data_IF_117388053882
#
_entry.id   IF_117388053882
#
_cell.length_a   1.000
_cell.length_b   1.000
_cell.length_c   1.000
_cell.angle_alpha   90.00
_cell.angle_beta   90.00
_cell.angle_gamma   90.00
#
_symmetry.space_group_name_H-M   'P 1'
#
loop_
_entity.id
_entity.type
_entity.pdbx_description
1 polymer ?
#
# COMPACT_ATOMS: atom_id res chain seq x y z
N UNK A 1 -10.71 5.15 -30.67
CA UNK A 1 -11.39 4.43 -29.01
C UNK A 1 -11.45 5.61 -28.40
N UNK A 2 -13.07 6.06 -27.48
CA UNK A 2 -13.39 6.90 -27.01
C UNK A 2 -12.70 6.09 -25.29
N UNK A 3 -12.37 7.00 -24.70
CA UNK A 3 -12.04 6.75 -23.00
C UNK A 3 -13.48 6.22 -22.04
N UNK A 4 -14.26 6.35 -22.26
CA UNK A 4 -15.95 6.03 -21.91
C UNK A 4 -15.84 4.58 -22.51
N UNK A 5 -15.86 4.25 -23.56
CA UNK A 5 -15.84 3.15 -23.93
C UNK A 5 -14.96 1.67 -22.80
N UNK A 6 -13.84 2.04 -22.87
CA UNK A 6 -12.33 1.12 -22.22
C UNK A 6 -12.89 1.06 -21.00
N UNK A 7 -13.39 2.18 -20.03
CA UNK A 7 -13.70 2.31 -18.97
C UNK A 7 -15.26 1.18 -18.64
N UNK A 8 -15.98 1.20 -19.24
CA UNK A 8 -17.11 0.56 -19.52
C UNK A 8 -17.00 -1.30 -19.69
N UNK A 9 -15.85 -1.34 -20.61
CA UNK A 9 -15.69 -2.31 -21.12
C UNK A 9 -14.53 -3.06 -19.10
N UNK A 10 -13.61 -2.65 -19.01
CA UNK A 10 -12.85 -2.96 -17.64
C UNK A 10 -13.71 -3.10 -16.51
N UNK A 11 -14.68 -2.65 -16.28
CA UNK A 11 -15.98 -2.75 -14.80
C UNK A 11 -16.64 -3.73 -15.34
N UNK A 12 -17.17 -4.04 -16.98
CA UNK A 12 -18.36 -5.28 -17.07
C UNK A 12 -17.26 -6.46 -16.96
N UNK A 13 -15.61 -6.56 -17.08
CA UNK A 13 -15.00 -7.51 -17.06
C UNK A 13 -14.76 -7.95 -15.61
N UNK A 14 -14.17 -6.82 -14.31
CA UNK A 14 -14.40 -7.46 -13.24
C UNK A 14 -15.59 -7.64 -12.61
N UNK A 15 -16.60 -6.82 -13.01
CA UNK A 15 -18.33 -7.68 -12.33
C UNK A 15 -18.18 -8.96 -12.87
N UNK A 16 -17.87 -8.95 -13.75
CA UNK A 16 -18.25 -10.63 -14.41
C UNK A 16 -16.86 -11.87 -13.93
N UNK A 17 -16.06 -11.35 -13.51
CA UNK A 17 -14.78 -11.93 -12.76
C UNK A 17 -15.92 -12.32 -11.24
N UNK A 18 -16.10 -11.59 -10.81
CA UNK A 18 -16.74 -11.04 -9.35
C UNK A 18 -17.57 -12.11 -8.97
N UNK A 19 -18.50 -12.09 -10.29
CA UNK A 19 -19.71 -13.05 -10.07
C UNK A 19 -19.13 -14.09 -10.41
N UNK A 20 -18.27 -14.56 -11.17
CA UNK A 20 -18.15 -15.65 -11.19
C UNK A 20 -17.39 -16.53 -9.98
N UNK A 21 -16.66 -15.82 -8.93
CA UNK A 21 -15.89 -15.91 -7.98
C UNK A 21 -16.96 -16.24 -7.02
N UNK A 22 -17.75 -15.61 -6.89
CA UNK A 22 -19.15 -15.89 -6.27
C UNK A 22 -20.04 -16.96 -6.19
N UNK A 23 -19.93 -17.11 -7.39
CA UNK A 23 -20.42 -18.45 -7.99
C UNK A 23 -20.01 -19.55 -7.47
N UNK A 24 -18.66 -19.82 -8.06
CA UNK A 24 -17.97 -21.09 -7.43
C UNK A 24 -17.54 -21.30 -6.45
N UNK A 25 -17.81 -20.77 -5.45
CA UNK A 25 -17.40 -20.50 -3.86
C UNK A 25 -18.53 -20.19 -3.17
N UNK A 26 -20.21 -20.26 -3.85
CA UNK A 26 -21.60 -20.47 -2.94
C UNK A 26 -21.27 -21.79 -2.01
N UNK A 27 -21.02 -21.26 -0.96
CA UNK A 27 -21.24 -22.22 0.20
C UNK A 27 -20.38 -23.23 0.26
N UNK A 28 -19.15 -22.57 -0.15
CA UNK A 28 -17.65 -23.41 0.01
C UNK A 28 -17.23 -22.72 1.30
N UNK A 29 -15.95 -23.42 1.91
CA UNK A 29 -15.04 -22.74 2.56
C UNK A 29 -14.31 -21.35 2.11
N UNK A 30 -13.88 -20.72 2.66
CA UNK A 30 -12.91 -19.54 1.68
C UNK A 30 -11.64 -20.16 1.58
N UNK A 31 -11.18 -20.17 0.26
CA UNK A 31 -9.96 -20.27 -0.07
C UNK A 31 -8.83 -20.02 0.78
N UNK A 32 -7.52 -20.97 1.19
CA UNK A 32 -6.70 -20.21 2.05
C UNK A 32 -5.88 -18.92 1.69
N UNK A 33 -5.45 -18.26 1.84
CA UNK A 33 -5.25 -16.77 1.45
C UNK A 33 -5.88 -15.98 0.81
N UNK A 34 -7.28 -16.04 0.68
CA UNK A 34 -8.18 -15.17 -0.31
C UNK A 34 -9.24 -15.11 0.38
N UNK A 35 -9.75 -13.92 0.64
CA UNK A 35 -10.95 -13.40 1.01
C UNK A 35 -11.65 -12.43 0.60
N UNK A 36 -12.78 -12.30 -0.32
CA UNK A 36 -13.35 -11.39 -0.61
C UNK A 36 -14.29 -10.70 0.41
N UNK A 37 -14.02 -9.21 0.15
CA UNK A 37 -14.95 -8.82 1.56
C UNK A 37 -15.85 -7.99 0.44
N UNK A 38 -17.09 -7.73 1.02
CA UNK A 38 -18.37 -7.43 0.79
C UNK A 38 -18.68 -6.14 1.42
N UNK A 39 -19.14 -5.10 0.28
CA UNK A 39 -19.28 -3.88 0.49
C UNK A 39 -17.85 -2.86 0.86
N UNK A 40 -16.69 -3.38 0.67
CA UNK A 40 -15.34 -2.81 0.76
C UNK A 40 -14.82 -1.64 0.56
N UNK A 41 -14.70 -0.39 1.00
CA UNK A 41 -14.28 1.02 0.74
C UNK A 41 -13.37 1.25 0.87
N UNK A 42 -12.77 2.22 0.37
CA UNK A 42 -11.21 3.09 0.60
C UNK A 42 -11.47 3.08 1.97
N UNK A 43 -12.47 4.21 2.16
CA UNK A 43 -12.36 4.76 4.00
C UNK A 43 -12.22 3.69 4.56
N UNK A 44 -13.47 2.92 4.69
CA UNK A 44 -13.30 1.36 5.51
C UNK A 44 -11.73 1.02 5.95
N UNK A 45 -10.93 0.76 5.05
CA UNK A 45 -9.65 0.36 4.91
C UNK A 45 -8.82 1.13 5.64
N UNK A 46 -8.97 2.52 5.02
CA UNK A 46 -8.11 3.89 5.69
C UNK A 46 -8.16 4.05 7.47
N UNK A 47 -9.86 3.87 7.78
CA UNK A 47 -10.29 3.17 9.55
C UNK A 47 -9.60 2.19 10.42
N UNK A 48 -9.76 1.21 9.45
CA UNK A 48 -8.81 -0.08 9.78
C UNK A 48 -7.62 -0.09 10.00
N UNK A 49 -6.98 0.47 8.79
CA UNK A 49 -5.38 0.69 9.17
C UNK A 49 -5.05 2.03 10.22
N UNK A 50 -5.43 3.14 10.81
CA UNK A 50 -5.74 3.76 11.79
C UNK A 50 -6.34 3.42 13.10
N UNK A 51 -7.08 2.20 12.88
CA UNK A 51 -7.27 1.64 14.22
C UNK A 51 -5.97 0.14 14.61
N UNK A 52 -5.29 -0.57 13.58
CA UNK A 52 -4.31 -0.97 13.37
C UNK A 52 -3.17 -0.76 14.56
N UNK A 53 -3.07 0.44 14.52
CA UNK A 53 -1.55 1.08 14.73
C UNK A 53 -2.02 1.92 16.85
N UNK A 54 -3.24 1.08 17.48
CA UNK A 54 -3.25 1.90 18.57
C UNK A 54 -2.79 0.88 19.45
N UNK A 55 -1.88 -0.38 19.64
CA UNK A 55 -2.03 -1.60 19.82
C UNK A 55 -0.63 -1.99 20.54
N UNK A 56 0.88 -1.18 19.89
CA UNK A 56 1.84 -1.67 20.39
C UNK A 56 2.50 -0.63 21.87
N UNK A 57 2.93 -1.24 22.29
CA UNK A 57 3.77 -0.91 23.84
C UNK A 57 5.29 0.31 22.99
N UNK A 58 5.51 1.15 23.18
CA UNK A 58 6.52 1.95 23.50
C UNK A 58 7.46 1.83 22.01
N UNK A 59 7.00 3.27 21.13
CA UNK A 59 7.38 4.39 20.31
C UNK A 59 7.16 3.33 19.18
N UNK A 60 6.26 3.19 18.43
CA UNK A 60 6.18 2.95 17.71
C UNK A 60 5.68 4.06 16.66
N UNK A 61 6.12 4.31 15.44
CA UNK A 61 5.98 5.08 14.15
C UNK A 61 4.76 4.51 13.64
N UNK A 62 3.67 5.81 13.72
CA UNK A 62 2.18 5.14 13.45
C UNK A 62 2.12 4.38 11.81
N UNK A 63 1.25 3.99 11.49
CA UNK A 63 1.12 3.05 10.49
C UNK A 63 1.81 3.77 9.15
N UNK A 64 2.69 2.81 8.53
CA UNK A 64 3.31 3.36 6.93
C UNK A 64 1.75 3.42 6.03
N UNK A 65 1.51 4.21 5.45
CA UNK A 65 0.57 4.35 4.19
C UNK A 65 1.01 5.11 3.61
N UNK A 66 0.71 4.51 2.45
CA UNK A 66 1.79 5.43 1.05
C UNK A 66 0.55 5.06 0.02
N UNK A 67 0.53 6.37 -0.43
CA UNK A 67 -0.15 6.65 -1.81
C UNK A 67 1.05 7.36 -2.98
N UNK A 68 0.84 6.18 -4.28
CA UNK A 68 1.34 6.18 -5.16
C UNK A 68 1.09 7.52 -6.27
N UNK A 69 1.76 8.99 -6.54
CA UNK A 69 2.14 9.95 -7.32
C UNK A 69 3.18 10.18 -7.86
N UNK A 70 3.33 10.88 -9.23
CA UNK A 70 4.66 11.09 -9.88
C UNK A 70 5.01 12.48 -8.92
N UNK A 71 4.36 13.02 -8.37
CA UNK A 71 4.16 14.78 -7.90
C UNK A 71 4.91 14.26 -6.00
N UNK A 72 4.88 12.80 -5.67
CA UNK A 72 4.83 12.74 -4.38
C UNK A 72 6.81 12.51 -4.19
N UNK A 73 7.04 12.99 -2.59
CA UNK A 73 8.46 12.45 -2.41
C UNK A 73 9.21 11.71 -2.58
N UNK A 74 10.16 11.32 -3.51
CA UNK A 74 10.80 9.96 -3.59
C UNK A 74 10.88 8.66 -2.47
N UNK A 75 9.95 8.04 -3.09
CA UNK A 75 10.32 6.52 -2.07
C UNK A 75 11.55 6.59 -1.64
N UNK A 76 12.44 6.57 -2.05
CA UNK A 76 14.21 6.24 -1.81
C UNK A 76 14.69 6.96 -0.96
N UNK A 77 14.43 8.39 -1.47
CA UNK A 77 14.97 8.77 -0.13
C UNK A 77 14.30 8.71 1.17
N UNK A 78 13.32 8.66 1.42
CA UNK A 78 12.23 8.47 2.83
C UNK A 78 12.75 6.94 3.39
N UNK A 79 13.04 6.33 2.39
CA UNK A 79 13.57 4.68 3.11
C UNK A 79 15.10 4.64 3.90
N UNK A 80 15.75 5.21 2.87
CA UNK A 80 17.25 5.99 3.14
C UNK A 80 17.57 6.60 4.53
N UNK A 81 16.53 7.62 4.83
CA UNK A 81 16.26 8.41 5.85
C UNK A 81 15.78 7.61 7.01
N UNK A 82 14.57 6.50 6.57
CA UNK A 82 13.99 6.01 7.96
C UNK A 82 15.96 4.75 7.89
N UNK A 83 16.61 4.37 7.45
CA UNK A 83 17.67 3.40 7.40
C UNK A 83 18.88 3.98 8.33
N UNK A 84 18.83 5.20 8.20
CA UNK A 84 19.55 5.97 8.78
C UNK A 84 19.75 6.06 10.48
N UNK A 85 18.00 6.56 10.74
CA UNK A 85 17.33 6.59 11.78
C UNK A 85 17.89 5.15 12.30
N UNK A 86 17.27 4.20 11.86
CA UNK A 86 17.18 3.19 12.58
C UNK A 86 18.82 2.80 12.70
N UNK A 87 19.63 3.06 12.17
CA UNK A 87 21.17 2.52 12.33
C UNK A 87 21.56 3.50 13.67
N UNK A 88 21.19 4.70 13.84
CA UNK A 88 21.66 5.19 15.04
C UNK A 88 20.95 4.97 15.99
N UNK A 89 19.64 4.57 16.20
CA UNK A 89 18.83 4.18 17.23
C UNK A 89 19.40 2.46 17.56
N UNK A 90 19.87 1.87 16.61
CA UNK A 90 20.27 0.75 17.23
C UNK A 90 22.03 0.78 17.63
N UNK A 91 23.06 2.07 17.26
CA UNK A 91 24.06 1.83 17.49
C UNK A 91 23.77 2.84 18.84
N UNK A 92 22.58 3.60 19.42
CA UNK A 92 22.61 3.45 21.24
C UNK A 92 21.97 2.55 22.03
N UNK A 93 21.65 1.50 21.74
CA UNK A 93 20.85 0.58 22.07
C UNK A 93 22.12 -0.38 22.76
N UNK A 94 22.93 -0.50 23.54
CA UNK A 94 23.68 -1.38 24.19
C UNK A 94 23.58 -3.05 24.29
N UNK A 95 22.10 -2.94 24.73
CA UNK A 95 21.43 -4.35 25.15
C UNK A 95 20.19 -4.47 24.61
N UNK A 96 19.87 -4.16 23.39
CA UNK A 96 18.63 -4.69 22.88
C UNK A 96 18.37 -5.85 22.22
N UNK A 97 17.95 -6.58 22.44
CA UNK A 97 17.34 -8.19 21.69
C UNK A 97 16.86 -7.49 20.45
N UNK A 98 17.80 -8.53 19.20
CA UNK A 98 17.24 -8.13 18.29
C UNK A 98 15.90 -8.38 17.84
N UNK A 99 14.98 -7.06 18.36
CA UNK A 99 13.52 -6.51 17.57
C UNK A 99 13.58 -6.40 16.17
N UNK A 100 13.65 -7.66 15.75
CA UNK A 100 13.40 -7.63 13.99
C UNK A 100 11.80 -6.55 13.72
N UNK A 101 12.30 -5.50 13.03
CA UNK A 101 11.12 -4.77 13.06
C UNK A 101 10.31 -5.19 11.89
N UNK A 102 9.11 -5.41 12.38
CA UNK A 102 7.88 -6.29 11.66
C UNK A 102 6.93 -4.62 11.29
N UNK A 103 7.89 -3.73 10.74
CA UNK A 103 6.62 -2.50 10.27
C UNK A 103 6.37 -2.96 9.19
N UNK A 104 5.02 -2.92 8.91
CA UNK A 104 4.14 -3.17 7.62
C UNK A 104 3.89 -1.95 7.17
N UNK A 105 4.51 -2.22 5.90
CA UNK A 105 3.74 -0.86 4.93
C UNK A 105 3.08 -1.32 3.86
N UNK A 106 1.98 -0.39 3.44
CA UNK A 106 1.19 -0.40 3.01
C UNK A 106 1.27 0.34 1.64
N UNK A 107 0.98 0.00 0.38
CA UNK A 107 1.29 0.79 -0.21
C UNK A 107 -0.19 0.72 -1.21
N UNK A 108 -0.62 1.89 -1.67
CA UNK A 108 -1.84 2.65 -2.32
C UNK A 108 -1.56 2.63 -3.86
N UNK A 109 -2.07 1.93 -4.59
CA UNK A 109 -2.04 1.96 -6.02
C UNK A 109 -3.74 2.69 -7.11
N UNK A 110 -3.02 3.30 -8.08
CA UNK A 110 -4.20 3.72 -8.80
C UNK A 110 -4.16 2.79 -9.92
N UNK A 111 -5.54 2.36 -10.42
CA UNK A 111 -5.90 1.40 -11.45
C UNK A 111 -4.80 1.81 -13.01
N UNK A 112 -5.28 1.43 -14.10
CA UNK A 112 -4.58 1.69 -15.48
C UNK A 112 -5.36 2.92 -15.80
N UNK A 113 -6.26 4.16 -14.96
CA UNK A 113 -6.90 5.33 -14.93
C UNK A 113 -6.12 6.10 -13.93
N UNK A 114 -5.70 5.74 -12.91
CA UNK A 114 -5.25 6.53 -12.12
C UNK A 114 -6.89 6.38 -10.58
N UNK A 115 -6.78 7.29 -9.80
CA UNK A 115 -7.05 7.57 -8.23
C UNK A 115 -8.84 7.95 -8.94
N UNK A 116 -9.88 7.35 -8.79
CA UNK A 116 -10.79 8.94 -9.04
C UNK A 116 -10.31 10.11 -8.24
N UNK A 117 -11.22 11.64 -8.95
CA UNK A 117 -10.89 11.98 -7.93
C UNK A 117 -11.36 12.85 -6.35
N UNK A 118 -12.54 12.25 -6.02
CA UNK A 118 -12.98 11.52 -4.93
C UNK A 118 -12.04 10.75 -4.26
N UNK A 119 -11.45 9.28 -4.60
CA UNK A 119 -10.72 8.48 -4.03
C UNK A 119 -8.91 9.49 -3.55
N UNK A 120 -8.73 10.47 -4.52
CA UNK A 120 -7.68 11.54 -4.53
C UNK A 120 -7.88 12.57 -3.15
N UNK A 121 -8.40 13.07 -3.09
CA UNK A 121 -8.87 13.51 -2.59
C UNK A 121 -9.36 13.43 -1.04
N UNK A 122 -9.57 12.12 -0.87
CA UNK A 122 -9.80 11.40 0.32
C UNK A 122 -8.53 10.69 1.07
N UNK A 123 -7.44 10.49 -0.06
CA UNK A 123 -5.97 10.21 0.48
C UNK A 123 -5.23 10.93 0.90
N UNK A 124 -5.18 12.53 0.18
CA UNK A 124 -4.44 13.33 0.27
C UNK A 124 -4.92 14.14 1.52
N UNK A 125 -6.37 14.21 2.07
CA UNK A 125 -7.06 14.66 3.59
C UNK A 125 -6.28 13.52 4.36
N UNK A 126 -6.33 12.47 4.47
CA UNK A 126 -5.98 11.13 5.53
C UNK A 126 -4.24 11.86 6.03
N UNK A 127 -4.62 12.19 7.54
CA UNK A 127 -2.79 12.44 7.97
C UNK A 127 -1.86 11.45 7.47
N UNK A 128 -2.38 10.56 8.05
CA UNK A 128 -1.51 9.20 8.06
C UNK A 128 -0.94 8.49 6.63
N UNK A 129 -1.46 9.07 5.59
CA UNK A 129 -1.16 8.73 4.48
C UNK A 129 -0.04 9.97 3.88
N UNK A 130 0.95 8.96 3.20
CA UNK A 130 2.45 10.15 2.75
C UNK A 130 1.95 9.54 1.12
N UNK A 131 2.01 11.20 0.45
CA UNK A 131 2.10 11.32 -1.34
C UNK A 131 3.66 10.81 -1.35
N UNK A 132 3.93 9.32 -2.30
CA UNK A 132 5.41 9.10 -2.48
C UNK A 132 5.42 9.09 -3.95
N UNK A 133 6.54 9.20 -4.19
CA UNK A 133 7.16 8.66 -6.25
C UNK A 133 8.33 8.37 -6.41
N UNK A 134 7.67 7.18 -7.31
CA UNK A 134 9.23 6.04 -7.98
C UNK A 134 9.71 6.76 -8.71
N UNK A 135 9.69 8.24 -9.14
CA UNK A 135 10.32 8.75 -10.42
C UNK A 135 9.45 9.35 -11.62
N UNK A 136 10.11 9.99 -12.42
CA UNK A 136 9.00 11.33 -13.23
C UNK A 136 8.50 10.50 -14.19
N UNK A 137 8.65 9.11 -14.50
CA UNK A 137 8.02 8.48 -15.33
C UNK A 137 6.47 7.84 -15.04
N UNK A 138 5.22 7.94 -15.81
CA UNK A 138 4.13 7.51 -15.38
C UNK A 138 4.26 5.64 -15.38
N UNK A 139 3.98 4.90 -14.74
CA UNK A 139 4.31 3.39 -14.68
C UNK A 139 3.01 2.96 -14.50
N UNK A 140 2.79 1.67 -14.90
CA UNK A 140 1.92 0.76 -14.89
C UNK A 140 2.07 0.49 -13.27
N UNK A 141 0.55 -0.02 -12.62
CA UNK A 141 0.73 -0.72 -11.64
C UNK A 141 1.53 -1.74 -11.24
N UNK A 142 1.60 -3.04 -11.65
CA UNK A 142 2.40 -4.09 -11.86
C UNK A 142 4.18 -3.44 -12.04
N UNK A 143 4.70 -2.36 -12.60
CA UNK A 143 5.85 -2.12 -12.43
C UNK A 143 5.91 -1.06 -11.59
N UNK A 144 5.54 -0.40 -10.76
CA UNK A 144 5.06 0.63 -9.36
C UNK A 144 5.46 -0.90 -8.42
N UNK A 145 4.69 -1.97 -8.27
CA UNK A 145 4.53 -3.31 -7.12
C UNK A 145 6.24 -3.54 -7.20
N UNK A 146 6.45 -3.74 -8.46
CA UNK A 146 8.33 -4.08 -8.46
C UNK A 146 9.18 -3.15 -7.99
N UNK A 147 9.14 -2.07 -8.93
CA UNK A 147 10.36 -1.42 -7.84
C UNK A 147 10.37 -0.73 -6.38
N UNK A 148 8.58 -0.67 -6.15
CA UNK A 148 8.80 -0.83 -4.50
C UNK A 148 9.41 -1.54 -3.58
N UNK A 149 9.05 -3.23 -4.10
CA UNK A 149 9.83 -4.03 -3.83
C UNK A 149 11.37 -4.13 -3.83
N UNK A 150 11.63 -3.84 -4.93
CA UNK A 150 13.27 -3.62 -5.37
C UNK A 150 13.93 -2.68 -3.83
N UNK A 151 13.11 -1.02 -4.10
CA UNK A 151 13.75 -0.35 -3.28
C UNK A 151 13.53 -0.97 -1.77
N UNK A 152 12.54 -1.60 -1.24
CA UNK A 152 12.91 -2.53 0.28
C UNK A 152 13.68 -3.59 -0.33
N UNK A 153 13.58 -4.48 -0.86
CA UNK A 153 14.41 -5.50 -1.14
C UNK A 153 16.54 -4.67 -0.97
N UNK A 154 16.88 -4.00 -1.62
CA UNK A 154 18.24 -2.94 -1.26
C UNK A 154 18.40 -2.60 -0.36
N UNK A 155 17.15 -2.16 0.61
CA UNK A 155 17.17 -1.50 1.76
C UNK A 155 17.87 -2.56 3.06
N UNK A 156 17.28 -3.83 2.49
CA UNK A 156 17.41 -5.09 3.54
C UNK A 156 18.31 -6.18 3.68
N UNK A 157 19.09 -6.28 2.13
CA UNK A 157 20.08 -6.97 1.68
C UNK A 157 21.39 -6.53 2.24
N UNK A 158 21.63 -5.65 3.06
CA UNK A 158 22.79 -4.79 3.48
C UNK A 158 22.83 -5.34 5.23
N UNK A 159 21.80 -6.46 5.57
CA UNK A 159 22.22 -7.22 6.83
C UNK A 159 22.94 -8.83 6.63
#
# INVERSE_FOLDING_TARGET
MTKGKTLRDARKGREAMIRRIRVSHRGKASLPGFVLLRDDHLQARLDELASSSSGADDGDEGPLVWMLSETGDPLWELLEGRKREWQFKRASRTNAKENRMTTTATLILGNQLGYSARDEELLRGTPFVREVSLGSLSLLTSQCITVAHHYLDRLFELE
#
